data_IF_108882114713
#
_entry.id   IF_108882114713
#
_cell.length_a   1.000
_cell.length_b   1.000
_cell.length_c   1.000
_cell.angle_alpha   90.00
_cell.angle_beta   90.00
_cell.angle_gamma   90.00
#
_symmetry.space_group_name_H-M   'P 1'
#
loop_
_entity.id
_entity.type
_entity.pdbx_description
1 polymer ?
#
# COMPACT_ATOMS: atom_id res chain seq x y z
N UNK A 1 12.26 -13.58 10.05
CA UNK A 1 11.87 -15.32 9.10
C UNK A 1 10.44 -15.23 9.61
N UNK A 2 9.29 -15.21 8.27
CA UNK A 2 7.85 -15.18 8.29
C UNK A 2 7.89 -16.73 8.15
N UNK A 3 7.04 -17.24 9.29
CA UNK A 3 6.68 -18.80 9.74
C UNK A 3 5.77 -18.66 8.56
N UNK A 4 5.86 -19.73 7.08
CA UNK A 4 5.12 -20.05 5.96
C UNK A 4 4.40 -21.07 6.17
N UNK A 5 3.21 -20.90 7.53
CA UNK A 5 2.18 -21.82 7.60
C UNK A 5 0.69 -20.35 7.59
N UNK A 6 0.96 -19.87 7.04
CA UNK A 6 -0.40 -19.21 6.88
C UNK A 6 -0.67 -19.06 5.35
N UNK A 7 -1.98 -20.19 4.78
CA UNK A 7 -2.98 -20.23 3.76
C UNK A 7 -3.39 -19.44 3.10
N UNK A 8 -2.41 -18.05 3.54
CA UNK A 8 -3.45 -17.15 2.92
C UNK A 8 -3.57 -16.94 1.15
N UNK A 9 -4.79 -17.12 0.78
CA UNK A 9 -4.92 -17.14 -0.17
C UNK A 9 -6.15 -16.06 -0.61
N UNK A 10 -5.95 -15.40 -1.96
CA UNK A 10 -6.85 -14.71 -2.99
C UNK A 10 -7.26 -15.18 -4.18
N UNK A 11 -8.58 -15.15 -4.70
CA UNK A 11 -8.76 -15.93 -5.67
C UNK A 11 -8.48 -17.24 -6.15
N UNK A 12 -8.04 -17.92 -5.06
CA UNK A 12 -7.43 -19.20 -5.18
C UNK A 12 -5.71 -19.27 -5.39
N UNK A 13 -5.53 -18.10 -5.27
CA UNK A 13 -3.63 -18.08 -5.48
C UNK A 13 -3.62 -17.71 -3.87
N UNK A 14 -1.97 -17.86 -3.83
CA UNK A 14 -1.28 -17.59 -2.32
C UNK A 14 -1.11 -16.27 -2.84
N UNK A 15 -1.14 -15.45 -1.66
CA UNK A 15 -1.26 -14.00 -1.38
C UNK A 15 0.45 -13.74 -1.84
N UNK A 16 1.23 -14.95 -1.70
CA UNK A 16 2.82 -14.86 -1.74
C UNK A 16 3.19 -14.68 -3.27
N UNK A 17 2.21 -15.18 -3.79
CA UNK A 17 2.53 -15.47 -5.74
C UNK A 17 2.17 -13.74 -5.91
N UNK A 18 1.04 -13.73 -5.69
CA UNK A 18 0.45 -11.76 -5.77
C UNK A 18 1.03 -10.78 -5.08
N UNK A 19 2.04 -10.93 -4.47
CA UNK A 19 3.30 -10.19 -3.93
C UNK A 19 4.42 -10.00 -4.67
N UNK A 20 4.26 -11.25 -5.07
CA UNK A 20 5.88 -11.87 -5.77
C UNK A 20 5.80 -10.81 -7.15
N UNK A 21 4.48 -11.49 -8.30
CA UNK A 21 4.28 -11.07 -9.16
C UNK A 21 3.93 -9.62 -9.61
N UNK A 22 3.07 -8.82 -8.26
CA UNK A 22 2.74 -7.85 -8.10
C UNK A 22 3.55 -6.37 -7.51
N UNK A 23 3.97 -6.87 -6.63
CA UNK A 23 4.93 -6.20 -6.08
C UNK A 23 6.42 -5.81 -6.79
N UNK A 24 6.54 -4.04 -7.10
CA UNK A 24 7.78 -3.72 -7.68
C UNK A 24 9.10 -4.70 -6.93
N UNK A 25 9.58 -4.87 -7.72
CA UNK A 25 11.09 -6.04 -7.47
C UNK A 25 12.15 -4.73 -7.38
N UNK A 26 13.02 -5.12 -6.13
CA UNK A 26 14.92 -4.83 -6.01
C UNK A 26 15.51 -4.96 -7.24
N UNK A 27 16.56 -3.97 -7.33
CA UNK A 27 17.55 -4.31 -8.31
C UNK A 27 18.38 -4.89 -8.22
N UNK A 28 18.75 -5.82 -6.87
CA UNK A 28 19.23 -7.32 -6.82
C UNK A 28 18.36 -8.25 -6.10
N UNK A 29 17.88 -8.85 -6.80
CA UNK A 29 16.66 -9.72 -6.61
C UNK A 29 17.68 -11.05 -6.03
N UNK A 30 17.56 -11.69 -5.03
CA UNK A 30 17.63 -12.70 -4.68
C UNK A 30 16.85 -13.70 -3.86
N UNK A 31 17.35 -14.94 -3.90
CA UNK A 31 16.74 -16.42 -3.30
C UNK A 31 16.64 -15.93 -1.19
N UNK A 32 17.77 -14.86 -1.34
CA UNK A 32 17.94 -15.09 0.61
C UNK A 32 17.56 -13.39 1.00
N UNK A 33 16.82 -12.79 -0.41
CA UNK A 33 16.50 -11.18 0.12
C UNK A 33 15.05 -11.22 -0.05
N UNK A 34 14.50 -12.41 -0.11
CA UNK A 34 12.69 -12.28 -0.39
C UNK A 34 12.00 -11.86 0.02
N UNK A 35 12.07 -10.58 1.19
CA UNK A 35 11.15 -10.24 1.81
C UNK A 35 10.88 -8.90 1.71
N UNK A 36 9.18 -9.05 1.94
CA UNK A 36 8.45 -7.98 1.79
C UNK A 36 8.01 -6.65 2.66
N UNK A 37 8.04 -5.28 2.09
CA UNK A 37 7.83 -3.48 3.28
C UNK A 37 6.58 -3.56 2.79
N UNK A 38 5.49 -3.37 3.49
CA UNK A 38 4.26 -3.08 3.35
C UNK A 38 4.56 -1.59 4.08
N UNK A 39 4.20 -0.52 3.22
CA UNK A 39 4.48 0.88 3.35
C UNK A 39 2.71 1.76 3.69
N UNK A 40 2.65 2.37 4.84
CA UNK A 40 1.73 3.15 5.10
C UNK A 40 1.70 4.38 5.51
N UNK A 41 0.98 5.54 5.19
CA UNK A 41 1.26 6.79 5.63
C UNK A 41 -0.03 7.35 5.15
N UNK A 42 -0.44 8.84 5.30
CA UNK A 42 -1.24 9.75 5.46
C UNK A 42 -0.67 10.11 3.77
N UNK A 43 -2.09 10.33 2.85
CA UNK A 43 -2.00 10.63 1.33
C UNK A 43 -2.07 11.91 1.42
N UNK A 44 -1.88 12.81 2.39
CA UNK A 44 -1.40 14.44 2.37
C UNK A 44 -0.69 14.77 3.18
N UNK A 45 -0.61 15.90 2.75
CA UNK A 45 0.56 16.63 4.27
C UNK A 45 -0.23 17.23 4.83
N UNK A 46 0.37 17.55 6.23
CA UNK A 46 -0.11 18.35 7.10
C UNK A 46 -0.02 20.02 6.66
N UNK A 47 -1.17 20.50 5.80
CA UNK A 47 -1.27 22.21 6.02
C UNK A 47 -1.34 22.90 6.54
N UNK A 48 -0.49 23.88 7.72
CA UNK A 48 -0.43 24.92 8.68
C UNK A 48 -1.27 26.14 8.38
N UNK A 49 -1.46 26.34 7.14
CA UNK A 49 -1.98 27.49 7.30
C UNK A 49 -3.65 27.34 7.43
N UNK A 50 -3.98 26.22 7.88
CA UNK A 50 -5.53 25.41 8.11
C UNK A 50 -5.53 25.32 9.04
N UNK A 51 -4.34 25.61 10.05
CA UNK A 51 -4.95 25.35 11.54
C UNK A 51 -4.07 26.34 12.23
N UNK A 52 -3.11 27.31 11.84
CA UNK A 52 -2.20 28.30 12.34
C UNK A 52 -2.61 29.36 11.75
N UNK A 53 -3.00 30.36 12.62
CA UNK A 53 -2.97 32.00 11.97
C UNK A 53 -1.80 32.25 12.33
N UNK A 54 -0.74 31.59 12.30
CA UNK A 54 1.03 32.82 11.63
C UNK A 54 1.57 31.65 11.45
N UNK A 55 0.87 30.64 10.68
CA UNK A 55 1.74 29.67 9.36
C UNK A 55 2.26 30.30 8.53
N UNK A 56 2.24 31.95 8.30
CA UNK A 56 3.23 33.01 7.84
C UNK A 56 4.20 33.21 7.85
N UNK A 57 4.81 32.75 9.14
CA UNK A 57 6.26 32.58 9.22
C UNK A 57 6.83 31.44 9.45
N UNK A 58 6.32 30.50 8.96
CA UNK A 58 6.96 29.15 8.48
C UNK A 58 7.86 29.65 6.78
N UNK A 59 8.88 28.76 6.82
CA UNK A 59 9.05 28.61 5.53
C UNK A 59 8.66 28.03 4.43
N UNK A 60 7.42 26.96 4.81
CA UNK A 60 6.74 26.57 3.86
C UNK A 60 5.53 26.25 4.84
N UNK A 61 4.20 26.42 4.20
CA UNK A 61 2.85 26.06 4.97
C UNK A 61 2.68 24.63 5.45
N UNK A 62 3.85 23.83 5.01
CA UNK A 62 4.21 22.26 5.69
C UNK A 62 4.83 22.39 6.85
N UNK A 63 4.84 20.81 7.88
CA UNK A 63 5.87 21.06 9.12
C UNK A 63 6.44 20.07 8.63
N UNK A 64 8.02 20.51 8.95
CA UNK A 64 8.92 20.25 8.58
C UNK A 64 9.24 18.52 9.36
N UNK A 65 8.83 17.68 8.23
CA UNK A 65 8.95 16.26 8.30
C UNK A 65 10.10 15.49 7.39
N UNK A 66 10.61 14.20 7.74
CA UNK A 66 11.97 14.14 7.47
C UNK A 66 11.45 13.41 6.02
N UNK A 67 10.20 13.29 6.35
CA UNK A 67 9.53 12.21 5.49
C UNK A 67 9.01 12.56 3.64
N UNK A 68 8.81 14.22 4.18
CA UNK A 68 8.22 15.11 3.38
C UNK A 68 9.30 16.22 2.92
N UNK A 69 9.56 16.08 1.57
CA UNK A 69 10.57 17.54 1.03
C UNK A 69 9.12 18.14 0.53
N UNK A 70 9.29 19.43 0.81
CA UNK A 70 8.41 20.37 0.00
C UNK A 70 8.59 20.80 -1.26
N UNK A 71 9.62 21.11 -1.25
CA UNK A 71 10.24 20.83 -2.96
C UNK A 71 10.07 20.30 -3.88
N UNK A 72 10.10 18.57 -3.64
CA UNK A 72 9.85 17.36 -4.49
C UNK A 72 8.30 17.27 -4.23
N UNK A 73 7.81 17.15 -2.56
CA UNK A 73 6.39 16.53 -2.74
C UNK A 73 5.14 17.80 -2.45
N UNK A 74 5.29 18.40 -3.38
CA UNK A 74 3.97 19.97 -3.51
C UNK A 74 3.61 19.19 -4.69
N UNK A 75 2.47 19.62 -5.43
CA UNK A 75 1.83 19.37 -6.32
C UNK A 75 1.54 20.27 -7.09
N UNK A 76 1.85 20.81 -8.46
CA UNK A 76 1.06 22.28 -9.11
C UNK A 76 -0.11 22.67 -8.75
N UNK A 77 -0.82 22.29 -7.98
CA UNK A 77 -2.08 23.03 -6.97
C UNK A 77 -1.46 23.28 -5.73
N UNK A 78 -0.14 22.70 -5.35
CA UNK A 78 0.12 23.58 -3.83
C UNK A 78 -0.13 23.04 -2.79
N UNK A 79 -0.42 21.66 -3.02
CA UNK A 79 -0.76 20.37 -2.11
C UNK A 79 0.21 19.88 -1.43
N UNK A 80 0.19 19.11 -0.48
CA UNK A 80 1.26 18.59 -0.42
C UNK A 80 0.54 16.60 -0.84
N UNK A 81 1.77 16.01 -1.36
CA UNK A 81 1.70 14.83 -1.94
C UNK A 81 2.55 13.83 -1.08
N UNK A 82 1.46 13.26 -0.05
CA UNK A 82 2.81 12.55 0.91
C UNK A 82 2.38 10.89 0.25
N UNK A 83 1.73 10.39 -0.78
CA UNK A 83 2.02 9.32 -1.56
C UNK A 83 3.13 9.13 -2.68
N UNK A 84 3.59 10.28 -3.20
CA UNK A 84 4.83 10.73 -3.61
C UNK A 84 6.04 10.66 -2.88
N UNK A 85 5.81 11.12 -1.92
CA UNK A 85 6.93 10.94 -0.63
C UNK A 85 7.11 9.38 -0.12
N UNK A 86 5.58 8.45 -0.19
CA UNK A 86 5.69 7.39 0.66
C UNK A 86 6.39 6.57 -1.04
N UNK A 87 6.49 6.82 -1.90
CA UNK A 87 6.58 6.43 -2.88
C UNK A 87 7.89 6.41 -3.11
N UNK A 88 8.77 7.45 -2.86
CA UNK A 88 10.47 7.46 -2.34
C UNK A 88 11.15 6.72 -1.53
N UNK A 89 9.74 6.56 -0.55
CA UNK A 89 10.78 5.48 0.58
C UNK A 89 10.38 4.12 0.01
N UNK A 90 9.74 4.02 -0.58
CA UNK A 90 9.84 2.69 -1.28
C UNK A 90 10.81 2.25 -2.03
N UNK A 91 11.04 3.54 -2.69
CA UNK A 91 12.58 3.07 -4.12
C UNK A 91 13.30 2.69 -3.14
N UNK A 92 13.64 4.05 -2.10
CA UNK A 92 14.70 4.18 -1.05
C UNK A 92 14.99 2.62 -0.13
N UNK A 93 13.95 2.04 0.15
CA UNK A 93 14.26 0.74 0.63
C UNK A 93 14.57 -0.54 -0.50
N UNK A 94 13.79 -0.36 -1.78
CA UNK A 94 13.93 -1.18 -2.24
C UNK A 94 15.57 -1.11 -2.73
N UNK A 95 16.21 0.39 -2.89
CA UNK A 95 17.80 0.16 -3.67
C UNK A 95 18.63 -0.06 -2.33
N UNK A 96 18.48 -0.09 -1.55
CA UNK A 96 19.09 0.14 -0.07
C UNK A 96 19.20 -1.40 0.56
N UNK A 97 18.22 -1.85 0.96
CA UNK A 97 18.08 -2.80 1.56
C UNK A 97 17.65 -3.99 0.64
N UNK A 98 17.20 -3.28 -0.94
CA UNK A 98 16.77 -5.05 -1.63
C UNK A 98 15.67 -5.81 -0.98
N UNK A 99 14.65 -5.38 -0.52
CA UNK A 99 13.32 -5.66 -0.38
C UNK A 99 12.06 -4.97 -1.51
N UNK A 100 11.33 -5.82 -1.31
CA UNK A 100 9.96 -5.75 -2.42
C UNK A 100 9.29 -4.53 -1.34
N UNK A 101 9.40 -3.64 -1.74
CA UNK A 101 9.17 -2.25 -0.71
C UNK A 101 7.69 -2.10 -1.61
N UNK A 102 6.40 -1.46 -0.86
CA UNK A 102 5.00 -1.17 -1.72
C UNK A 102 4.07 -0.66 -1.01
N UNK A 103 3.38 0.43 -1.56
CA UNK A 103 2.07 0.68 -0.99
C UNK A 103 0.95 0.35 -1.43
N UNK A 104 -0.05 0.29 -0.03
CA UNK A 104 -1.32 -0.61 -0.61
C UNK A 104 -2.20 -0.22 -2.61
N UNK A 105 -1.96 0.47 -2.60
CA UNK A 105 -2.44 0.93 -3.95
C UNK A 105 -1.70 0.16 -4.60
N UNK A 106 -0.72 -0.08 -4.76
CA UNK A 106 0.34 -1.05 -5.51
C UNK A 106 0.13 -2.05 -6.05
N UNK A 107 -0.57 -2.67 -4.97
CA UNK A 107 -1.02 -4.37 -5.25
C UNK A 107 -2.82 -4.71 -5.07
N UNK A 108 -3.39 -5.28 -6.58
CA UNK A 108 -4.73 -5.52 -6.09
C UNK A 108 -4.76 -6.44 -5.36
N UNK A 109 -4.87 -6.56 -3.99
CA UNK A 109 -5.64 -7.18 -3.35
C UNK A 109 -6.41 -6.77 -2.71
N UNK A 110 -8.11 -6.95 -2.56
CA UNK A 110 -9.28 -5.97 -1.70
C UNK A 110 -9.20 -6.29 -0.65
N UNK A 111 -9.18 -4.97 0.22
CA UNK A 111 -9.63 -5.38 0.90
C UNK A 111 -10.50 -6.56 1.99
N UNK A 112 -11.16 -6.96 3.14
CA UNK A 112 -12.10 -7.08 3.32
C UNK A 112 -13.49 -7.08 3.44
N UNK A 113 -13.58 -5.56 3.26
CA UNK A 113 -14.98 -5.19 2.60
C UNK A 113 -15.54 -5.46 0.69
N UNK A 114 -13.96 -4.78 0.42
CA UNK A 114 -13.95 -4.93 -0.86
C UNK A 114 -14.29 -6.47 -1.63
N UNK A 115 -13.67 -7.40 -1.01
CA UNK A 115 -14.70 -8.97 -0.89
C UNK A 115 -15.48 -9.28 -1.15
N UNK A 116 -15.97 -8.53 0.28
CA UNK A 116 -17.13 -8.90 0.85
C UNK A 116 -18.43 -8.63 -0.56
N UNK A 117 -18.32 -7.01 -0.88
CA UNK A 117 -18.63 -6.49 -1.74
C UNK A 117 -18.54 -6.95 -3.02
N UNK A 118 -17.73 -7.63 -3.72
CA UNK A 118 -17.24 -8.77 -4.78
C UNK A 118 -18.14 -9.54 -5.31
N UNK A 119 -18.15 -10.55 -3.54
CA UNK A 119 -18.84 -11.44 -4.21
C UNK A 119 -20.78 -11.61 -3.64
N UNK A 120 -21.07 -10.26 -3.68
CA UNK A 120 -22.21 -9.83 -3.45
C UNK A 120 -22.65 -9.16 -4.65
N UNK A 121 -22.06 -8.52 -5.82
CA UNK A 121 -21.79 -8.47 -7.06
C UNK A 121 -21.73 -9.78 -7.82
N UNK A 122 -21.38 -10.23 -7.41
CA UNK A 122 -20.74 -11.67 -7.90
C UNK A 122 -22.11 -12.79 -7.76
N UNK A 123 -22.89 -12.73 -6.68
CA UNK A 123 -24.14 -13.75 -6.80
C UNK A 123 -25.57 -13.51 -7.40
N UNK A 124 -25.78 -12.17 -8.37
CA UNK A 124 -26.79 -11.78 -9.16
C UNK A 124 -26.84 -12.23 -10.72
N UNK A 125 -25.80 -12.65 -10.85
CA UNK A 125 -25.39 -13.54 -12.46
C UNK A 125 -25.40 -14.88 -12.48
N UNK A 126 -25.92 -15.77 -11.21
CA UNK A 126 -26.33 -16.98 -12.13
C UNK A 126 -27.16 -18.25 -10.79
N UNK A 127 -28.28 -18.13 -11.16
CA UNK A 127 -29.43 -19.27 -10.54
C UNK A 127 -29.15 -20.47 -10.28
N UNK A 128 -27.70 -21.20 -9.59
CA UNK A 128 -27.95 -22.25 -9.29
C UNK A 128 -26.49 -22.74 -7.84
N UNK A 129 -26.46 -22.13 -7.26
CA UNK A 129 -25.73 -21.84 -5.75
C UNK A 129 -26.44 -22.95 -4.82
N UNK A 130 -26.54 -24.53 -4.84
CA UNK A 130 -26.83 -25.43 -3.64
C UNK A 130 -25.43 -25.04 -2.87
N UNK A 131 -25.66 -24.57 -1.67
CA UNK A 131 -25.20 -24.65 -0.38
C UNK A 131 -24.30 -25.77 -0.19
N UNK A 132 -22.78 -25.96 0.12
CA UNK A 132 -22.10 -26.35 1.11
C UNK A 132 -21.24 -25.94 2.49
N UNK A 133 -21.56 -25.94 3.22
CA UNK A 133 -21.36 -25.08 4.69
C UNK A 133 -19.95 -26.09 4.65
N UNK A 134 -18.75 -24.92 4.55
CA UNK A 134 -17.40 -25.15 4.65
C UNK A 134 -17.00 -25.83 6.14
N UNK A 135 -18.07 -26.84 7.44
CA UNK A 135 -17.18 -27.11 8.62
C UNK A 135 -17.88 -27.89 8.92
N UNK A 136 -17.68 -29.06 7.49
CA UNK A 136 -18.05 -30.63 8.42
C UNK A 136 -16.02 -30.89 8.31
N UNK A 137 -16.07 -31.56 9.21
CA UNK A 137 -14.62 -32.70 9.53
C UNK A 137 -14.49 -33.57 9.06
#
# INVERSE_FOLDING_TARGET
MFDGETNFQYNERPISDILAEQAPAPPKFSTHNDFTVYVMGPYTAFNAEVAYSDADKLRTPFQDDPLFDPDSHVTNDGKGDMEQALRDVCADLRENLNCRAFIATDIDIPTHEQAEKQAETSSDDDPDGKGMDPLAH
#
